data_IF_215579869626
#
_entry.id   IF_215579869626
#
_cell.length_a   1.000
_cell.length_b   1.000
_cell.length_c   1.000
_cell.angle_alpha   90.00
_cell.angle_beta   90.00
_cell.angle_gamma   90.00
#
_symmetry.space_group_name_H-M   'P 1'
#
loop_
_entity.id
_entity.type
_entity.pdbx_description
1 polymer ?
#
# COMPACT_ATOMS: atom_id res chain seq x y z
N UNK A 1 -21.16 24.66 -42.94
CA UNK A 1 -19.30 24.66 -42.00
C UNK A 1 -20.06 24.47 -40.78
N UNK A 2 -20.29 23.38 -40.69
CA UNK A 2 -20.54 23.14 -39.09
C UNK A 2 -19.61 22.68 -38.40
N UNK A 3 -18.80 23.34 -37.68
CA UNK A 3 -17.65 22.86 -36.82
C UNK A 3 -18.35 22.77 -35.83
N UNK A 4 -17.97 20.95 -35.58
CA UNK A 4 -18.43 20.45 -34.22
C UNK A 4 -17.06 20.09 -33.35
N UNK A 5 -16.67 21.20 -32.34
CA UNK A 5 -16.31 21.19 -31.47
C UNK A 5 -17.02 19.77 -30.71
N UNK A 6 -16.05 18.68 -30.53
CA UNK A 6 -16.30 17.49 -29.77
C UNK A 6 -15.39 17.41 -28.78
N UNK A 7 -16.16 18.67 -27.34
CA UNK A 7 -16.05 18.82 -26.12
C UNK A 7 -14.96 17.21 -25.67
N UNK A 8 -13.67 16.93 -25.62
CA UNK A 8 -13.22 15.58 -24.70
C UNK A 8 -13.89 16.40 -23.14
N UNK A 9 -14.78 15.51 -22.77
CA UNK A 9 -15.41 15.56 -21.21
C UNK A 9 -14.29 14.36 -20.65
N UNK A 10 -13.20 15.59 -20.00
CA UNK A 10 -11.77 14.79 -19.33
C UNK A 10 -13.08 14.01 -18.05
N UNK A 11 -12.61 12.83 -18.11
CA UNK A 11 -13.04 11.81 -17.37
C UNK A 11 -12.44 12.22 -15.72
N UNK A 12 -12.90 13.11 -15.17
CA UNK A 12 -12.32 13.45 -13.72
C UNK A 12 -12.16 12.17 -13.04
N UNK A 13 -10.83 12.24 -12.83
CA UNK A 13 -10.16 10.60 -12.32
C UNK A 13 -10.53 11.14 -10.66
N UNK A 14 -11.53 10.17 -9.82
CA UNK A 14 -11.20 10.38 -8.79
C UNK A 14 -10.42 10.54 -7.61
N UNK A 15 -10.38 10.71 -6.65
CA UNK A 15 -9.22 10.61 -5.33
C UNK A 15 -9.15 8.44 -4.88
N UNK A 16 -7.99 8.58 -5.07
CA UNK A 16 -7.67 7.11 -4.17
C UNK A 16 -8.12 7.28 -2.94
N UNK A 17 -8.84 6.51 -2.61
CA UNK A 17 -9.64 6.15 -1.30
C UNK A 17 -8.41 5.21 -0.31
N UNK A 18 -8.17 5.31 0.81
CA UNK A 18 -7.19 5.05 1.70
C UNK A 18 -7.99 4.87 3.00
N UNK A 19 -8.27 3.40 3.46
CA UNK A 19 -8.90 3.67 4.47
C UNK A 19 -8.27 2.53 5.75
N UNK A 20 -8.50 3.16 6.58
CA UNK A 20 -7.53 2.81 7.86
C UNK A 20 -8.41 2.42 9.28
N UNK A 21 -7.61 1.17 10.08
CA UNK A 21 -8.72 1.17 10.99
C UNK A 21 -8.52 2.58 12.13
N UNK A 22 -8.95 2.53 12.88
CA UNK A 22 -9.00 3.76 14.14
C UNK A 22 -8.01 3.07 15.37
N UNK A 23 -7.80 1.54 15.18
CA UNK A 23 -6.46 1.00 16.20
C UNK A 23 -5.02 0.81 15.53
N UNK A 24 -5.34 1.31 14.11
CA UNK A 24 -4.36 1.49 13.31
C UNK A 24 -3.17 2.71 12.93
N UNK A 25 -4.43 4.11 13.29
CA UNK A 25 -4.40 4.83 13.31
C UNK A 25 -3.47 5.50 14.30
N UNK A 26 -4.56 5.55 15.09
CA UNK A 26 -3.90 5.63 17.12
C UNK A 26 -3.53 4.47 17.38
N UNK A 27 -2.86 4.60 18.61
CA UNK A 27 -2.20 3.63 19.85
C UNK A 27 -3.36 3.81 21.14
N UNK A 28 -4.20 2.80 21.08
CA UNK A 28 -5.06 2.65 21.99
C UNK A 28 -4.27 1.80 22.89
N UNK A 29 -3.53 1.29 23.37
CA UNK A 29 -2.29 0.34 24.29
C UNK A 29 -2.36 1.41 25.67
N UNK A 30 -2.43 2.42 25.45
CA UNK A 30 -2.05 3.55 26.80
C UNK A 30 -3.22 3.69 27.03
N UNK A 31 -5.00 3.50 26.73
CA UNK A 31 -5.90 3.98 27.22
C UNK A 31 -6.74 2.66 28.60
N UNK A 32 -5.86 2.00 28.23
CA UNK A 32 -6.18 0.61 29.72
C UNK A 32 -5.36 1.20 31.08
N UNK A 33 -4.41 2.02 30.28
CA UNK A 33 -3.46 2.11 31.71
C UNK A 33 -3.86 3.60 32.90
N UNK A 34 -4.20 4.51 31.57
CA UNK A 34 -4.76 5.84 31.80
C UNK A 34 -6.65 6.09 32.06
N UNK A 35 -7.38 5.11 33.07
CA UNK A 35 -8.55 6.04 33.58
C UNK A 35 -8.91 7.13 33.53
N UNK A 36 -7.71 8.31 33.69
CA UNK A 36 -7.31 8.71 34.35
C UNK A 36 -8.13 10.51 33.30
N UNK A 37 -7.85 10.16 31.40
CA UNK A 37 -7.80 10.83 31.12
C UNK A 37 -8.38 10.89 29.71
N UNK A 38 -9.93 10.76 29.67
CA UNK A 38 -10.97 10.27 28.72
C UNK A 38 -10.36 11.79 27.35
N UNK A 39 -10.22 12.73 27.95
CA UNK A 39 -10.06 14.40 27.57
C UNK A 39 -8.34 14.12 26.56
N UNK A 40 -7.31 13.77 26.60
CA UNK A 40 -6.47 13.79 25.96
C UNK A 40 -6.39 12.81 24.43
N UNK A 41 -5.84 13.72 23.84
CA UNK A 41 -5.86 12.86 22.59
C UNK A 41 -4.93 11.66 22.49
N UNK A 42 -5.46 10.18 21.52
CA UNK A 42 -5.04 9.23 21.67
C UNK A 42 -3.42 9.58 20.73
N UNK A 43 -2.60 8.43 21.22
CA UNK A 43 -1.06 8.71 20.32
C UNK A 43 -1.35 8.68 19.26
N UNK A 44 -0.25 8.68 18.55
CA UNK A 44 0.05 8.48 16.61
C UNK A 44 0.56 6.98 16.88
N UNK A 45 -0.65 6.26 15.86
CA UNK A 45 -0.17 4.87 15.52
C UNK A 45 0.81 4.33 14.71
N UNK A 46 0.47 2.94 14.31
CA UNK A 46 1.54 2.79 13.21
C UNK A 46 1.05 3.30 11.80
N UNK A 47 0.09 3.49 11.54
CA UNK A 47 -0.41 4.00 10.21
C UNK A 47 0.18 5.49 9.80
N UNK A 48 -0.16 6.09 10.98
CA UNK A 48 0.25 7.76 11.51
C UNK A 48 0.85 8.36 10.25
N UNK A 49 2.21 8.06 10.71
CA UNK A 49 3.15 8.93 9.40
C UNK A 49 2.54 8.56 8.11
N UNK A 50 2.22 7.48 7.44
CA UNK A 50 1.80 7.99 6.17
C UNK A 50 0.93 8.31 6.06
N UNK A 51 -0.53 8.48 7.18
CA UNK A 51 -1.61 8.68 6.46
C UNK A 51 -1.05 10.92 6.33
N UNK A 52 -0.26 11.12 7.32
CA UNK A 52 0.16 12.35 7.59
C UNK A 52 0.87 13.02 6.25
N UNK A 53 1.94 12.27 5.93
CA UNK A 53 2.46 12.22 4.22
C UNK A 53 1.56 12.62 2.86
N UNK A 54 -0.03 11.42 3.22
CA UNK A 54 -0.55 11.50 2.20
C UNK A 54 -1.63 13.10 2.38
N UNK A 55 -1.95 13.21 3.77
CA UNK A 55 -2.70 14.51 4.13
C UNK A 55 -2.46 16.03 3.29
N UNK A 56 -1.39 16.83 2.94
CA UNK A 56 -1.22 17.82 2.30
C UNK A 56 -1.51 17.45 0.87
N UNK A 57 -1.71 16.42 0.28
CA UNK A 57 -1.65 15.96 -0.95
C UNK A 57 -3.48 15.50 -1.11
N UNK A 58 -3.88 15.50 0.13
CA UNK A 58 -5.27 14.68 0.26
C UNK A 58 -6.83 15.47 -0.49
N UNK A 59 -6.34 17.18 -1.06
CA UNK A 59 -7.59 17.32 -1.26
C UNK A 59 -7.86 17.22 -2.48
N UNK A 60 -6.74 16.31 -3.82
CA UNK A 60 -7.22 16.43 -5.32
C UNK A 60 -6.38 14.56 -5.52
N UNK A 61 -6.24 14.28 -4.18
CA UNK A 61 -5.40 13.35 -4.64
C UNK A 61 -6.10 11.76 -3.75
N UNK A 62 -6.35 12.00 -2.60
CA UNK A 62 -6.43 10.90 -2.06
C UNK A 62 -7.47 11.06 -0.79
N UNK A 63 -8.38 10.36 -0.71
CA UNK A 63 -9.91 10.01 0.42
C UNK A 63 -8.83 9.42 1.44
N UNK A 64 -8.92 9.81 2.95
CA UNK A 64 -8.95 8.97 3.93
C UNK A 64 -10.30 8.91 4.68
N UNK A 65 -10.33 7.14 4.78
CA UNK A 65 -11.21 6.83 6.13
C UNK A 65 -11.06 6.30 7.16
N UNK A 66 -11.61 7.23 7.98
CA UNK A 66 -10.98 6.44 9.39
C UNK A 66 -12.07 5.45 9.65
N UNK A 67 -11.87 3.94 9.61
CA UNK A 67 -12.87 3.34 10.39
C UNK A 67 -12.75 2.56 11.71
N UNK A 68 -13.95 2.66 12.33
CA UNK A 68 -13.79 2.15 14.03
C UNK A 68 -15.34 1.76 14.26
N UNK A 69 -15.45 1.02 15.24
CA UNK A 69 -16.33 0.25 15.63
C UNK A 69 -17.51 0.07 16.63
N UNK A 70 -17.13 1.43 17.32
CA UNK A 70 -17.78 1.32 18.32
C UNK A 70 -18.38 3.19 18.65
N UNK A 71 -19.49 3.25 18.85
CA UNK A 71 -20.26 4.51 18.50
C UNK A 71 -19.18 5.50 19.81
N UNK A 72 -18.95 4.75 21.48
CA UNK A 72 -18.47 5.52 22.51
C UNK A 72 -17.17 6.08 22.16
N UNK A 73 -16.12 5.60 21.14
CA UNK A 73 -14.90 6.14 20.69
C UNK A 73 -14.72 7.37 19.73
N UNK A 74 -16.07 7.98 18.99
CA UNK A 74 -16.57 8.65 18.10
C UNK A 74 -15.82 10.19 18.95
N UNK A 75 -16.16 10.77 19.99
CA UNK A 75 -15.71 11.60 20.45
C UNK A 75 -14.22 11.97 20.73
N UNK A 76 -13.45 10.77 21.42
CA UNK A 76 -11.86 10.57 21.54
C UNK A 76 -11.34 10.82 20.31
N UNK A 77 -11.57 9.90 19.15
CA UNK A 77 -11.73 10.04 17.54
C UNK A 77 -11.18 10.97 17.37
N UNK A 78 -12.84 12.22 16.86
CA UNK A 78 -12.94 13.57 16.86
C UNK A 78 -11.67 14.42 17.43
N UNK A 79 -11.70 14.44 18.92
CA UNK A 79 -10.59 15.38 19.64
C UNK A 79 -9.30 15.22 19.02
N UNK A 80 -8.95 14.24 18.50
CA UNK A 80 -7.69 13.67 18.83
C UNK A 80 -7.08 13.98 16.89
N UNK A 81 -7.80 14.14 15.59
CA UNK A 81 -7.96 14.05 14.11
C UNK A 81 -7.86 15.84 14.46
N UNK A 82 -9.16 16.32 15.13
CA UNK A 82 -8.58 17.94 15.17
C UNK A 82 -7.32 18.50 15.84
N UNK A 83 -6.82 17.32 17.25
CA UNK A 83 -5.43 17.63 17.75
C UNK A 83 -4.31 17.84 16.54
N UNK A 84 -4.23 16.75 16.04
CA UNK A 84 -3.25 16.31 14.94
C UNK A 84 -3.28 17.02 13.41
N UNK A 85 -4.47 18.00 13.72
CA UNK A 85 -5.02 18.56 12.23
C UNK A 85 -5.38 17.72 11.40
N UNK A 86 -6.01 16.66 11.23
CA UNK A 86 -6.48 16.09 10.22
C UNK A 86 -8.16 16.46 9.97
N UNK A 87 -9.07 17.11 10.10
CA UNK A 87 -9.98 17.59 10.13
C UNK A 87 -9.79 18.75 9.00
N UNK A 88 -9.71 17.86 7.18
CA UNK A 88 -9.57 18.39 6.14
C UNK A 88 -10.45 17.78 5.50
N UNK A 89 -10.98 18.33 3.78
CA UNK A 89 -11.39 18.04 3.18
C UNK A 89 -10.56 16.28 2.55
N UNK A 90 -11.53 15.51 2.48
CA UNK A 90 -11.09 14.25 1.56
C UNK A 90 -10.56 13.30 3.44
N UNK A 91 -11.15 13.71 4.34
CA UNK A 91 -10.83 12.81 5.82
C UNK A 91 -12.32 12.60 6.22
N UNK A 92 -12.69 11.31 6.23
CA UNK A 92 -14.14 10.81 6.95
C UNK A 92 -14.11 9.41 7.51
N UNK A 93 -14.95 9.40 8.83
CA UNK A 93 -15.36 8.80 9.59
C UNK A 93 -16.42 7.96 9.32
N UNK A 94 -15.99 6.51 9.32
CA UNK A 94 -17.19 5.61 9.11
C UNK A 94 -17.36 4.37 10.68
N UNK A 95 -18.40 4.36 10.91
CA UNK A 95 -18.97 3.62 12.23
C UNK A 95 -19.17 2.21 11.06
N UNK A 96 -18.72 1.07 11.82
CA UNK A 96 -19.48 -0.03 11.24
C UNK A 96 -17.98 -1.63 11.76
N UNK A 97 -19.17 -2.00 12.11
CA UNK A 97 -18.25 -3.83 11.95
C UNK A 97 -17.45 -4.20 10.69
N UNK A 98 -18.29 -4.00 9.41
CA UNK A 98 -17.60 -4.44 8.52
C UNK A 98 -18.19 -3.17 7.23
N UNK A 99 -17.08 -2.05 7.71
CA UNK A 99 -17.55 -0.63 6.66
C UNK A 99 -16.77 -0.74 5.11
N UNK A 100 -15.53 -1.72 4.69
CA UNK A 100 -14.79 -1.77 3.98
C UNK A 100 -15.58 -2.21 2.96
N UNK A 101 -16.63 -3.36 3.07
CA UNK A 101 -17.18 -3.01 1.92
C UNK A 101 -18.80 -2.16 1.46
N UNK A 102 -18.63 -1.13 2.48
CA UNK A 102 -19.48 -0.15 1.42
C UNK A 102 -19.11 1.69 0.99
N UNK A 103 -17.94 1.69 1.46
CA UNK A 103 -16.29 2.19 0.88
C UNK A 103 -15.94 1.81 -0.54
N UNK A 104 -15.89 2.33 -1.28
CA UNK A 104 -14.88 1.70 -2.70
C UNK A 104 -13.64 2.77 -2.31
N UNK A 105 -12.97 1.12 -1.78
CA UNK A 105 -11.48 1.35 -1.17
C UNK A 105 -10.56 0.83 -2.04
N UNK A 106 -9.39 1.35 -2.37
CA UNK A 106 -8.16 1.08 -3.26
C UNK A 106 -7.13 0.99 -2.72
N UNK A 107 -7.05 0.74 -0.99
CA UNK A 107 -6.13 0.57 0.42
C UNK A 107 -7.10 0.40 1.43
N UNK A 108 -6.46 -0.95 2.25
CA UNK A 108 -7.37 -0.91 3.82
C UNK A 108 -5.89 -1.57 4.43
N UNK A 109 -5.68 -0.60 5.65
CA UNK A 109 -5.10 -0.66 6.27
C UNK A 109 -5.26 -1.09 7.77
N UNK A 110 -4.97 -2.48 8.47
CA UNK A 110 -5.39 -2.37 9.67
C UNK A 110 -4.00 -2.88 10.59
N UNK A 111 -4.39 -3.24 12.17
CA UNK A 111 -3.69 -4.46 12.62
C UNK A 111 -4.05 -5.52 13.25
N UNK A 112 -5.54 -5.97 12.07
CA UNK A 112 -6.18 -6.98 12.53
C UNK A 112 -6.08 -7.88 11.25
N UNK A 113 -5.14 -9.16 11.29
CA UNK A 113 -4.82 -9.77 10.17
C UNK A 113 -6.17 -10.11 9.47
N UNK A 114 -7.01 -10.92 10.60
CA UNK A 114 -8.39 -11.61 9.94
C UNK A 114 -9.23 -10.61 9.25
N UNK A 115 -9.17 -9.30 9.36
CA UNK A 115 -9.92 -8.36 8.92
C UNK A 115 -9.48 -7.77 7.44
N UNK A 116 -7.78 -8.00 7.15
CA UNK A 116 -7.34 -7.74 6.15
C UNK A 116 -7.13 -9.26 5.13
N UNK A 117 -7.52 -9.98 5.60
CA UNK A 117 -7.77 -11.51 4.99
C UNK A 117 -9.19 -11.20 4.35
N UNK A 118 -10.26 -10.81 5.26
CA UNK A 118 -11.52 -10.82 5.11
C UNK A 118 -11.03 -9.60 3.70
N UNK A 119 -10.59 -8.76 4.04
CA UNK A 119 -10.73 -7.82 3.12
C UNK A 119 -10.01 -8.11 1.61
N UNK A 120 -8.55 -8.57 1.39
CA UNK A 120 -8.18 -9.37 0.34
C UNK A 120 -9.61 -10.26 -0.67
N UNK A 121 -9.67 -11.21 0.05
CA UNK A 121 -10.75 -12.26 0.22
C UNK A 121 -11.97 -11.87 -0.70
N UNK A 122 -12.31 -10.16 -0.64
CA UNK A 122 -13.56 -9.33 -1.31
C UNK A 122 -12.66 -8.82 -2.41
N UNK A 123 -11.47 -8.70 -2.70
CA UNK A 123 -11.01 -8.70 -3.95
C UNK A 123 -10.85 -6.91 -3.30
N UNK A 124 -10.19 -6.45 -2.36
CA UNK A 124 -9.94 -5.52 -1.46
C UNK A 124 -8.38 -5.19 -1.12
N UNK A 125 -7.73 -4.23 -2.47
CA UNK A 125 -6.23 -4.62 -2.14
C UNK A 125 -6.10 -4.23 0.05
N UNK A 126 -5.34 -4.94 0.66
CA UNK A 126 -5.35 -4.64 2.02
C UNK A 126 -3.97 -5.19 2.74
N UNK A 127 -3.82 -4.70 3.61
CA UNK A 127 -2.19 -5.14 5.17
C UNK A 127 -2.12 -4.81 5.94
N UNK A 128 -1.63 -5.87 6.42
CA UNK A 128 -1.78 -5.53 8.09
C UNK A 128 -0.13 -4.68 8.86
N UNK A 129 -0.81 -3.85 9.79
CA UNK A 129 0.40 -3.04 9.71
C UNK A 129 1.06 -3.56 11.39
N UNK A 130 2.54 -3.13 11.91
CA UNK A 130 2.61 -3.75 13.04
C UNK A 130 3.26 -2.24 13.30
N UNK A 131 3.80 -2.36 14.81
CA UNK A 131 4.28 -1.26 15.34
C UNK A 131 5.98 -1.36 15.14
N UNK A 132 6.31 -0.45 14.56
CA UNK A 132 7.91 -0.39 14.22
C UNK A 132 7.90 1.20 15.17
N UNK A 133 8.77 0.71 16.37
CA UNK A 133 9.51 1.57 17.20
C UNK A 133 9.95 3.20 16.10
N UNK A 134 8.96 4.04 15.55
CA UNK A 134 9.28 4.79 14.71
C UNK A 134 10.10 6.04 15.09
N UNK A 135 11.36 5.79 14.40
CA UNK A 135 12.46 7.22 14.75
C UNK A 135 12.07 8.43 13.37
N UNK A 136 12.43 7.81 12.91
CA UNK A 136 12.49 8.41 11.20
C UNK A 136 11.05 9.38 10.77
N UNK A 137 11.09 10.68 10.77
CA UNK A 137 10.48 11.59 10.36
C UNK A 137 10.60 11.74 9.03
N UNK A 138 9.86 11.04 8.09
CA UNK A 138 10.62 11.20 6.67
C UNK A 138 9.60 12.67 6.30
N UNK A 139 10.35 13.52 5.84
CA UNK A 139 10.27 14.63 5.13
C UNK A 139 10.60 14.76 3.68
N UNK A 140 9.77 14.32 2.93
CA UNK A 140 9.80 14.55 1.51
C UNK A 140 8.64 14.72 0.68
N UNK A 141 8.82 16.01 -0.22
CA UNK A 141 8.08 16.32 -1.50
C UNK A 141 7.26 15.23 -2.25
N UNK A 142 7.83 14.18 -2.03
CA UNK A 142 6.94 12.79 -2.46
C UNK A 142 6.96 11.97 -1.81
N UNK A 143 5.60 11.20 -2.00
CA UNK A 143 5.17 9.76 -1.69
C UNK A 143 5.68 8.62 -2.13
N UNK A 144 6.72 7.89 -1.85
CA UNK A 144 6.90 6.65 -1.92
C UNK A 144 6.61 5.71 -1.64
N UNK A 145 5.93 4.65 -2.65
CA UNK A 145 5.36 3.62 -2.49
C UNK A 145 6.33 2.25 -2.58
N UNK A 146 6.47 1.25 -2.01
CA UNK A 146 7.14 0.34 -2.19
C UNK A 146 6.44 -1.10 -1.98
N UNK A 147 6.78 -1.59 -3.42
CA UNK A 147 5.89 -3.27 -3.87
C UNK A 147 7.15 -4.23 -3.99
N UNK A 148 6.65 -5.35 -3.29
CA UNK A 148 7.23 -6.96 -3.35
C UNK A 148 6.34 -7.32 -4.59
N UNK A 149 6.69 -8.21 -5.79
CA UNK A 149 6.56 -8.64 -6.69
C UNK A 149 5.28 -10.07 -6.34
N UNK A 150 5.77 -11.29 -6.14
CA UNK A 150 5.38 -12.27 -5.90
C UNK A 150 4.59 -12.16 -4.72
N UNK A 151 3.45 -12.69 -4.47
CA UNK A 151 2.36 -12.73 -3.26
C UNK A 151 1.50 -11.04 -3.22
N UNK A 152 2.24 -9.60 -3.47
CA UNK A 152 1.58 -8.67 -3.49
C UNK A 152 1.27 -7.84 -5.14
N UNK A 153 1.82 -7.82 -5.73
CA UNK A 153 1.53 -7.43 -7.04
C UNK A 153 1.32 -8.78 -8.10
N UNK A 154 1.92 -9.66 -8.37
CA UNK A 154 1.46 -11.01 -8.37
C UNK A 154 0.86 -11.68 -7.43
N UNK A 155 0.12 -12.68 -8.23
CA UNK A 155 0.07 -14.02 -7.39
C UNK A 155 1.52 -14.36 -7.22
N UNK A 156 0.92 -16.00 -5.91
CA UNK A 156 2.08 -16.43 -5.71
C UNK A 156 2.47 -17.66 -6.81
N UNK A 157 1.79 -18.00 -7.42
CA UNK A 157 2.01 -18.93 -8.70
C UNK A 157 3.54 -19.46 -8.62
N UNK A 158 4.15 -18.64 -9.05
CA UNK A 158 5.75 -18.74 -9.06
C UNK A 158 6.37 -19.37 -7.84
N UNK A 159 6.21 -18.85 -6.64
CA UNK A 159 6.86 -18.90 -5.54
C UNK A 159 6.18 -20.16 -5.07
N UNK A 160 4.94 -21.01 -5.67
CA UNK A 160 4.51 -22.28 -5.04
C UNK A 160 5.35 -23.32 -5.99
N UNK A 161 5.62 -23.16 -7.10
CA UNK A 161 6.49 -24.21 -7.54
C UNK A 161 8.11 -23.90 -7.61
N UNK A 162 8.47 -22.82 -6.96
CA UNK A 162 10.02 -22.99 -5.90
C UNK A 162 9.94 -23.09 -4.53
N UNK A 163 9.07 -23.14 -4.09
CA UNK A 163 8.72 -23.88 -2.52
C UNK A 163 8.50 -25.70 -2.61
N UNK A 164 7.70 -25.98 -3.64
CA UNK A 164 7.51 -27.23 -4.27
C UNK A 164 8.32 -28.14 -4.40
N UNK A 165 9.04 -27.42 -5.48
CA UNK A 165 10.13 -28.12 -6.53
C UNK A 165 11.43 -27.40 -6.94
N UNK A 166 11.75 -26.45 -6.03
CA UNK A 166 13.09 -25.79 -5.92
C UNK A 166 13.31 -25.45 -6.95
N UNK A 167 14.38 -24.63 -7.05
CA UNK A 167 15.15 -23.25 -7.83
C UNK A 167 15.03 -23.60 -9.81
N UNK A 168 15.31 -24.79 -9.60
CA UNK A 168 15.91 -25.49 -10.98
C UNK A 168 14.09 -25.55 -11.82
N UNK A 169 13.08 -25.76 -11.21
CA UNK A 169 12.03 -25.54 -11.37
C UNK A 169 11.08 -24.81 -11.78
N UNK A 170 11.57 -23.76 -10.43
CA UNK A 170 10.91 -21.87 -10.92
C UNK A 170 12.04 -21.59 -12.08
N UNK A 171 12.78 -21.87 -12.37
CA UNK A 171 13.78 -21.35 -13.60
C UNK A 171 12.99 -21.90 -15.25
N UNK A 172 12.98 -23.57 -15.08
CA UNK A 172 12.04 -23.89 -16.24
C UNK A 172 10.99 -23.38 -15.95
N UNK A 173 9.69 -23.02 -15.47
CA UNK A 173 8.66 -22.54 -15.08
C UNK A 173 8.61 -21.37 -15.96
N UNK A 174 9.73 -20.34 -15.35
CA UNK A 174 9.77 -18.99 -15.76
C UNK A 174 10.22 -18.94 -17.38
N UNK A 175 10.83 -19.77 -17.67
CA UNK A 175 11.22 -20.00 -19.50
C UNK A 175 10.40 -20.15 -20.12
N UNK A 176 9.27 -21.18 -19.96
CA UNK A 176 8.20 -21.32 -20.09
C UNK A 176 7.04 -21.02 -20.58
N UNK A 177 6.68 -20.03 -19.75
CA UNK A 177 6.06 -18.93 -19.04
C UNK A 177 6.33 -17.96 -19.36
N UNK A 178 7.46 -16.95 -20.40
CA UNK A 178 7.90 -15.91 -20.71
C UNK A 178 7.40 -15.23 -20.95
N UNK A 179 6.51 -15.66 -21.84
CA UNK A 179 5.39 -14.58 -22.77
C UNK A 179 4.20 -14.61 -22.19
N UNK A 180 3.56 -15.33 -21.14
CA UNK A 180 2.55 -15.68 -20.07
C UNK A 180 2.53 -14.73 -19.34
N UNK A 181 1.99 -13.69 -19.46
CA UNK A 181 1.60 -12.73 -17.74
C UNK A 181 1.11 -13.69 -16.60
N UNK A 182 2.01 -13.28 -15.49
CA UNK A 182 1.40 -13.55 -14.41
C UNK A 182 0.25 -12.83 -13.77
N UNK A 183 -0.52 -13.91 -13.10
CA UNK A 183 -1.90 -13.46 -12.16
C UNK A 183 -1.42 -12.53 -11.50
N UNK A 184 -2.83 -11.36 -11.66
CA UNK A 184 -2.69 -10.81 -10.49
C UNK A 184 -2.99 -10.89 -9.13
N UNK A 185 -2.23 -10.20 -8.65
CA UNK A 185 -2.04 -10.16 -6.97
C UNK A 185 -2.95 -9.08 -6.24
N UNK A 186 -2.79 -9.29 -4.53
CA UNK A 186 -3.67 -8.33 -4.02
C UNK A 186 -3.60 -6.95 -4.11
N UNK A 187 -2.73 -6.39 -4.59
CA UNK A 187 -1.76 -5.05 -4.55
C UNK A 187 -2.25 -4.38 -5.54
N UNK A 188 -2.25 -5.29 -6.44
CA UNK A 188 -2.52 -4.99 -8.64
C UNK A 188 -3.35 -3.59 -8.17
N UNK A 189 -4.76 -3.75 -8.06
CA UNK A 189 -5.51 -2.65 -7.68
C UNK A 189 -5.14 -1.07 -7.21
N UNK A 190 -4.09 -1.30 -6.48
CA UNK A 190 -3.61 -0.27 -5.14
C UNK A 190 -2.99 0.41 -6.78
N UNK A 191 -2.24 -0.11 -7.11
CA UNK A 191 -0.89 0.22 -8.35
C UNK A 191 -1.40 0.72 -9.29
N UNK A 192 -2.38 0.26 -9.57
CA UNK A 192 -3.41 0.90 -10.90
C UNK A 192 -3.75 2.17 -10.62
N UNK A 193 -4.36 2.19 -8.99
CA UNK A 193 -5.37 3.52 -8.91
C UNK A 193 -4.09 4.56 -8.45
N UNK A 194 -2.65 4.33 -8.38
CA UNK A 194 -1.72 5.03 -8.11
C UNK A 194 -1.26 5.81 -9.25
N UNK A 195 -1.06 4.91 -10.90
CA UNK A 195 -0.24 5.03 -11.91
C UNK A 195 -1.61 6.03 -12.44
N UNK A 196 -2.72 5.45 -12.12
CA UNK A 196 -3.78 6.48 -12.61
C UNK A 196 -3.65 7.82 -12.67
N UNK A 197 -3.85 8.10 -10.78
CA UNK A 197 -3.03 9.49 -10.22
C UNK A 197 -1.97 10.09 -10.82
N UNK A 198 -0.80 9.00 -11.36
CA UNK A 198 0.25 10.10 -11.63
C UNK A 198 -0.05 10.29 -13.14
N UNK A 199 -0.67 9.76 -14.07
CA UNK A 199 -0.87 10.57 -15.29
C UNK A 199 -1.72 11.65 -14.93
N UNK A 200 -2.00 12.64 -13.63
CA UNK A 200 -2.74 13.68 -14.14
C UNK A 200 -1.20 14.59 -14.07
N UNK A 201 -0.28 13.93 -13.59
CA UNK A 201 1.38 15.10 -13.80
C UNK A 201 2.07 14.82 -14.99
N UNK A 202 2.06 15.50 -15.99
CA UNK A 202 2.58 14.77 -17.04
C UNK A 202 4.26 15.06 -17.19
N UNK A 203 4.93 14.77 -17.50
CA UNK A 203 6.78 14.35 -17.06
C UNK A 203 7.07 16.18 -17.25
N UNK A 204 6.64 16.78 -18.09
CA UNK A 204 6.85 18.08 -18.94
C UNK A 204 6.44 18.98 -18.28
N UNK A 205 5.34 18.67 -17.57
CA UNK A 205 4.57 20.27 -16.79
C UNK A 205 4.99 20.20 -15.11
N UNK A 206 4.94 21.56 -14.68
CA UNK A 206 4.92 21.75 -13.33
C UNK A 206 3.60 21.37 -12.48
N UNK A 207 3.21 21.14 -11.21
CA UNK A 207 4.04 20.73 -10.54
C UNK A 207 4.37 19.24 -10.53
N UNK A 208 5.36 18.93 -10.51
CA UNK A 208 6.30 17.72 -10.79
C UNK A 208 4.98 16.50 -10.14
N UNK A 209 4.74 15.06 -10.37
CA UNK A 209 3.93 14.00 -9.78
C UNK A 209 4.35 13.68 -8.35
N UNK A 210 3.88 14.21 -7.26
CA UNK A 210 4.31 14.10 -5.66
C UNK A 210 3.88 12.15 -5.23
N UNK A 211 3.86 11.50 -6.46
CA UNK A 211 3.89 9.91 -6.16
C UNK A 211 4.95 9.49 -7.02
N UNK A 212 5.83 8.12 -6.03
CA UNK A 212 6.77 7.53 -6.41
C UNK A 212 6.86 6.01 -6.59
N UNK A 213 6.30 5.06 -7.38
CA UNK A 213 6.37 3.61 -7.44
C UNK A 213 7.79 3.14 -7.60
N UNK A 214 7.76 2.06 -6.68
CA UNK A 214 9.01 0.66 -6.72
C UNK A 214 8.42 -0.03 -6.72
N UNK A 215 9.03 -1.22 -7.33
CA UNK A 215 8.87 -2.52 -7.16
C UNK A 215 10.29 -3.51 -6.57
N UNK A 216 10.16 -4.17 -5.41
CA UNK A 216 11.99 -4.38 -4.97
C UNK A 216 11.31 -5.86 -4.93
N UNK A 217 11.85 -6.69 -5.90
CA UNK A 217 11.59 -8.22 -6.27
C UNK A 217 13.51 -9.34 -5.40
N UNK A 218 12.75 -10.59 -5.51
CA UNK A 218 14.02 -11.14 -5.51
C UNK A 218 14.08 -11.55 -6.86
N UNK A 219 13.20 -11.59 -7.70
CA UNK A 219 13.41 -12.28 -9.30
C UNK A 219 14.78 -11.42 -9.77
N UNK A 220 15.95 -12.14 -10.56
CA UNK A 220 16.84 -11.77 -11.27
C UNK A 220 16.33 -10.92 -12.60
N UNK A 221 16.84 -9.99 -12.61
CA UNK A 221 16.53 -9.09 -13.92
C UNK A 221 17.07 -9.88 -15.54
N UNK A 222 17.85 -10.12 -15.25
CA UNK A 222 19.06 -10.67 -16.41
C UNK A 222 18.44 -12.36 -16.84
N UNK A 223 16.97 -12.89 -16.37
CA UNK A 223 16.65 -14.28 -16.44
C UNK A 223 15.07 -14.25 -17.04
N UNK A 224 14.77 -15.18 -17.28
CA UNK A 224 13.02 -14.97 -17.75
C UNK A 224 12.65 -14.48 -16.50
N UNK A 225 12.52 -14.95 -15.32
CA UNK A 225 11.65 -14.19 -14.56
C UNK A 225 11.26 -12.67 -14.93
N UNK A 226 12.64 -12.22 -14.13
CA UNK A 226 12.34 -11.06 -14.44
C UNK A 226 12.09 -10.26 -15.81
N UNK A 227 12.45 -11.01 -16.67
CA UNK A 227 11.34 -10.74 -18.21
C UNK A 227 10.37 -10.90 -17.96
N UNK A 228 9.53 -12.17 -17.66
CA UNK A 228 7.87 -12.14 -17.65
C UNK A 228 7.52 -11.31 -16.36
N UNK A 229 7.91 -10.28 -15.23
CA UNK A 229 7.60 -9.55 -14.72
C UNK A 229 7.55 -8.17 -15.74
N UNK A 230 8.42 -7.78 -16.48
CA UNK A 230 8.20 -7.16 -17.41
C UNK A 230 7.47 -7.16 -18.24
N UNK A 231 7.22 -7.92 -18.75
CA UNK A 231 5.82 -8.15 -19.96
C UNK A 231 4.98 -8.24 -19.46
N UNK A 232 4.74 -8.80 -17.33
CA UNK A 232 2.98 -8.45 -17.27
C UNK A 232 2.97 -7.27 -17.13
N UNK A 233 3.39 -6.54 -16.50
CA UNK A 233 3.50 -4.72 -15.99
C UNK A 233 3.41 -4.71 -17.71
N UNK A 234 3.61 -4.54 -18.57
CA UNK A 234 3.25 -3.69 -19.76
C UNK A 234 2.29 -4.45 -20.71
N UNK A 235 2.04 -5.56 -20.15
CA UNK A 235 0.46 -6.23 -20.89
C UNK A 235 -0.27 -5.71 -19.93
N UNK A 236 -0.83 -5.09 -18.64
CA UNK A 236 -1.27 -4.35 -17.98
C UNK A 236 -1.40 -2.72 -18.13
N UNK A 237 -0.41 -2.24 -18.87
CA UNK A 237 -0.47 -0.99 -18.94
C UNK A 237 0.06 -0.32 -18.23
N UNK A 238 0.49 -1.03 -16.92
CA UNK A 238 1.18 -0.61 -15.86
C UNK A 238 2.72 0.19 -15.81
N UNK A 239 2.69 1.17 -15.58
CA UNK A 239 4.51 1.89 -15.60
C UNK A 239 4.68 1.73 -14.11
N UNK A 240 5.92 1.33 -13.44
CA UNK A 240 6.39 1.58 -12.52
C UNK A 240 7.75 2.59 -12.36
N UNK A 241 7.75 3.80 -11.86
CA UNK A 241 8.75 4.53 -11.45
C UNK A 241 9.73 3.92 -11.50
N UNK A 242 10.23 3.08 -10.76
CA UNK A 242 12.15 2.74 -10.80
C UNK A 242 11.03 0.78 -10.03
N UNK A 243 11.73 -0.78 -10.98
CA UNK A 243 12.09 -1.40 -10.53
C UNK A 243 13.43 -2.03 -10.05
N UNK A 244 13.75 -2.81 -8.73
CA UNK A 244 14.90 -3.62 -8.32
C UNK A 244 14.67 -4.56 -8.38
N UNK A 245 15.66 -5.30 -9.27
CA UNK A 245 15.53 -7.07 -9.13
C UNK A 245 16.73 -6.97 -7.98
N UNK A 246 16.57 -7.91 -7.63
CA UNK A 246 17.51 -8.36 -6.79
C UNK A 246 18.47 -9.75 -6.67
N UNK A 247 18.08 -10.39 -7.56
CA UNK A 247 18.55 -11.90 -7.83
C UNK A 247 18.79 -12.77 -6.67
N UNK A 248 17.79 -12.60 -5.41
CA UNK A 248 17.61 -13.20 -4.25
C UNK A 248 18.46 -12.49 -2.74
N UNK A 249 18.96 -11.59 -3.39
CA UNK A 249 19.80 -10.36 -2.30
C UNK A 249 18.95 -9.85 -1.30
N UNK A 250 19.10 -9.49 0.18
CA UNK A 250 18.37 -9.03 0.71
C UNK A 250 18.11 -7.63 0.37
N UNK A 251 16.30 -7.54 0.33
CA UNK A 251 16.05 -5.89 0.13
C UNK A 251 16.20 -4.40 0.90
N UNK A 252 16.74 -4.83 2.37
CA UNK A 252 17.05 -3.87 3.71
C UNK A 252 17.86 -3.17 2.78
N UNK A 253 18.68 -3.24 2.30
CA UNK A 253 19.89 -2.31 1.59
C UNK A 253 19.77 -0.95 0.87
N UNK A 254 18.40 -1.63 -0.26
CA UNK A 254 17.81 -0.91 -1.30
C UNK A 254 16.63 -0.33 -0.52
N UNK A 255 15.62 -0.79 0.22
CA UNK A 255 14.72 0.04 1.06
C UNK A 255 15.33 1.40 1.90
N UNK A 256 16.27 0.90 2.79
CA UNK A 256 17.46 2.08 3.20
C UNK A 256 17.95 3.11 2.03
N UNK A 257 17.90 2.91 0.91
CA UNK A 257 17.77 4.07 -0.14
C UNK A 257 16.54 4.57 -0.48
N UNK A 258 15.65 3.88 -1.08
CA UNK A 258 14.27 4.62 -1.39
C UNK A 258 14.52 5.28 -0.02
N UNK A 259 14.13 4.94 1.05
CA UNK A 259 13.67 5.28 2.34
C UNK A 259 12.17 6.00 1.98
N UNK A 260 11.12 4.46 1.57
CA UNK A 260 9.82 4.36 1.79
C UNK A 260 8.99 4.94 2.67
N UNK A 261 7.81 5.46 2.33
CA UNK A 261 6.73 6.17 3.14
C UNK A 261 5.71 4.72 3.33
N UNK A 262 6.14 4.11 3.01
CA UNK A 262 5.03 2.25 2.94
C UNK A 262 5.38 1.62 1.65
N UNK A 263 6.31 0.26 2.91
CA UNK A 263 6.75 -0.82 2.00
C UNK A 263 6.09 -1.74 1.72
N UNK A 264 5.62 -2.74 0.94
CA UNK A 264 4.41 -4.24 0.97
C UNK A 264 4.78 -5.06 0.62
N UNK A 265 5.14 -6.37 1.57
CA UNK A 265 5.60 -7.79 1.29
C UNK A 265 4.67 -8.60 1.88
N UNK A 266 4.48 -9.86 1.49
CA UNK A 266 3.95 -10.88 1.65
C UNK A 266 4.66 -11.97 2.98
N UNK A 267 6.05 -11.59 3.06
CA UNK A 267 6.66 -12.29 3.82
C UNK A 267 6.61 -11.45 5.47
N UNK A 268 6.18 -12.05 6.50
CA UNK A 268 6.65 -11.70 7.96
C UNK A 268 7.66 -11.26 8.29
N UNK A 269 9.11 -12.28 7.89
CA UNK A 269 10.17 -12.10 8.00
C UNK A 269 11.02 -11.11 7.29
N UNK A 270 10.30 -10.73 5.93
CA UNK A 270 11.11 -9.42 5.51
C UNK A 270 10.46 -8.32 5.69
N UNK A 271 8.96 -8.24 6.58
CA UNK A 271 8.52 -6.75 6.65
C UNK A 271 9.16 -6.61 8.45
N UNK A 272 9.85 -7.89 9.48
CA UNK A 272 10.49 -7.51 10.39
C UNK A 272 11.49 -6.93 10.24
N UNK A 273 12.45 -7.57 9.19
CA UNK A 273 13.56 -6.65 9.19
C UNK A 273 13.51 -5.46 8.58
N UNK A 274 12.78 -4.95 7.63
CA UNK A 274 12.28 -3.55 7.03
C UNK A 274 12.10 -2.83 9.08
N UNK A 275 11.37 -3.51 9.47
CA UNK A 275 10.85 -2.34 10.91
C UNK A 275 12.05 -2.27 11.54
N UNK A 276 13.04 -2.92 11.44
CA UNK A 276 13.88 -2.88 12.34
C UNK A 276 14.80 -2.00 11.84
N UNK A 277 14.78 -1.70 10.24
CA UNK A 277 15.48 -0.27 10.18
C UNK A 277 14.59 0.74 9.95
N UNK A 278 13.69 0.87 10.72
CA UNK A 278 12.59 1.79 10.82
C UNK A 278 11.73 2.55 9.60
N UNK A 279 12.11 1.68 9.18
CA UNK A 279 10.86 1.50 7.68
C UNK A 279 9.38 1.17 8.00
N UNK A 280 8.65 1.88 7.62
CA UNK A 280 6.74 1.42 7.52
C UNK A 280 6.55 0.67 6.91
N UNK A 281 6.23 -0.86 6.92
CA UNK A 281 6.17 -1.99 6.82
C UNK A 281 4.57 -2.35 6.75
N UNK A 282 3.96 -3.10 5.75
CA UNK A 282 2.80 -3.48 6.11
C UNK A 282 2.77 -4.81 5.37
N UNK A 283 2.21 -5.90 5.64
CA UNK A 283 2.32 -7.49 5.63
C UNK A 283 1.00 -7.69 4.82
N UNK A 284 1.00 -8.19 3.53
CA UNK A 284 0.28 -8.35 2.46
C UNK A 284 -0.53 -9.79 2.93
N UNK A 285 -1.43 -10.22 3.77
CA UNK A 285 -1.54 -11.64 3.85
C UNK A 285 -2.33 -12.67 3.32
N UNK A 286 -1.57 -12.80 2.09
CA UNK A 286 -1.89 -13.55 1.04
C UNK A 286 -0.91 -14.82 0.30
N UNK A 287 -1.21 -15.92 0.22
CA UNK A 287 -0.24 -16.83 -0.50
C UNK A 287 -0.03 -17.74 0.52
N UNK A 288 1.02 -17.92 -0.02
CA UNK A 288 1.80 -19.58 0.36
C UNK A 288 3.46 -18.82 1.11
N UNK A 289 2.95 -17.51 1.61
CA UNK A 289 4.37 -16.69 2.28
C UNK A 289 3.66 -16.48 3.76
N UNK A 290 2.46 -17.08 3.73
CA UNK A 290 1.71 -16.93 5.09
C UNK A 290 1.90 -18.16 6.10
N UNK A 291 2.78 -19.29 5.02
CA UNK A 291 2.89 -20.51 5.99
C UNK A 291 4.42 -20.42 6.43
N UNK A 292 4.64 -20.82 8.33
CA UNK A 292 5.72 -20.93 8.11
C UNK A 292 6.69 -21.73 7.55
#
# INVERSE_FOLDING_TARGET
MNDNGEQKVGVEEKPVTIAVSSRTLFDWRYTQYQQENEDQPLKAGVAFPFVKELYPKSEELFNIVLMYNQASVRERLNKSIDYYGLNKDGFRMIEGRRPIGLVKTNLYLSKDATKVKEAIGEGIAAATMFNPDMKNQLSNTELKVVFDGDGVLFSDESEKIYKENGLDAFNENEKQLVNTPLAQGPLKCFLEALVKLQKKFPAEKEPACPIRTYLVTTRSKDDSSGTRVLETLKSWGLKIDKAHFLAGAPKGPVLQEIQPHIFFDDKISIIEEAEKLGIISAHVNYGIGQVP
#
